data_IF_044774113847
#
_entry.id   IF_044774113847
#
_cell.length_a   1.000
_cell.length_b   1.000
_cell.length_c   1.000
_cell.angle_alpha   90.00
_cell.angle_beta   90.00
_cell.angle_gamma   90.00
#
_symmetry.space_group_name_H-M   'P 1'
#
loop_
_entity.id
_entity.type
_entity.pdbx_description
1 polymer ?
#
# COMPACT_ATOMS: atom_id res chain seq x y z
N UNK A 1 -2.83 -66.55 5.01
CA UNK A 1 -3.77 -65.46 4.34
C UNK A 1 -4.48 -64.45 5.28
N UNK A 2 -3.71 -63.39 6.04
CA UNK A 2 -4.55 -62.53 7.17
C UNK A 2 -3.61 -61.72 7.53
N UNK A 3 -2.26 -61.18 6.71
CA UNK A 3 -1.47 -59.80 7.38
C UNK A 3 -1.66 -59.04 5.66
N UNK A 4 -1.70 -58.88 4.62
CA UNK A 4 -1.74 -57.94 3.99
C UNK A 4 -2.73 -57.06 3.66
N UNK A 5 -3.65 -57.46 4.31
CA UNK A 5 -5.33 -56.36 3.96
C UNK A 5 -5.26 -55.58 5.02
N UNK A 6 -4.52 -55.24 5.23
CA UNK A 6 -4.33 -53.81 7.08
C UNK A 6 -3.29 -52.30 6.58
N UNK A 7 -2.40 -53.00 5.39
CA UNK A 7 -1.33 -52.35 5.07
C UNK A 7 -2.17 -51.34 4.11
N UNK A 8 -2.71 -51.16 3.33
CA UNK A 8 -3.62 -50.43 2.49
C UNK A 8 -4.10 -49.47 2.94
N UNK A 9 -4.76 -49.25 3.92
CA UNK A 9 -6.13 -48.59 4.07
C UNK A 9 -5.16 -47.17 4.85
N UNK A 10 -3.95 -47.34 5.32
CA UNK A 10 -3.13 -46.36 6.06
C UNK A 10 -2.48 -45.38 4.70
N UNK A 11 -2.63 -45.82 3.83
CA UNK A 11 -2.06 -45.12 2.67
C UNK A 11 -2.30 -44.01 2.33
N UNK A 12 -3.72 -44.11 2.18
CA UNK A 12 -4.54 -43.17 1.57
C UNK A 12 -5.00 -42.31 2.69
N UNK A 13 -4.75 -42.26 3.91
CA UNK A 13 -5.18 -41.07 4.80
C UNK A 13 -4.27 -40.33 4.78
N UNK A 14 -2.90 -40.20 4.13
CA UNK A 14 -2.00 -39.36 4.12
C UNK A 14 -1.56 -38.24 3.18
N UNK A 15 -2.35 -38.63 1.94
CA UNK A 15 -2.58 -38.44 0.28
C UNK A 15 -3.35 -36.94 0.47
N UNK A 16 -4.04 -36.32 1.05
CA UNK A 16 -5.03 -35.44 1.27
C UNK A 16 -4.36 -34.26 2.44
N UNK A 17 -3.35 -34.49 3.03
CA UNK A 17 -3.26 -32.98 3.86
C UNK A 17 -2.29 -32.49 2.73
N UNK A 18 -1.11 -32.77 1.72
CA UNK A 18 -0.54 -32.31 1.39
C UNK A 18 -0.61 -30.75 0.08
N UNK A 19 -2.15 -30.70 0.20
CA UNK A 19 -2.74 -29.91 -0.81
C UNK A 19 -2.94 -28.25 -0.24
N UNK A 20 -3.10 -28.43 1.02
CA UNK A 20 -3.62 -27.32 1.26
C UNK A 20 -2.96 -25.71 1.72
N UNK A 21 -1.61 -25.88 1.24
CA UNK A 21 -0.51 -24.92 1.35
C UNK A 21 0.48 -24.50 0.91
N UNK A 22 -0.55 -23.93 -0.97
CA UNK A 22 0.26 -23.51 -2.02
C UNK A 22 0.06 -22.16 -2.12
N UNK A 23 -0.16 -21.24 -1.20
CA UNK A 23 -0.63 -20.02 -1.34
C UNK A 23 0.66 -19.04 -0.46
N UNK A 24 1.38 -18.85 -1.46
CA UNK A 24 2.92 -18.47 -1.47
C UNK A 24 2.95 -18.23 -2.68
N UNK A 25 3.71 -17.07 -3.07
CA UNK A 25 3.94 -15.80 -2.58
C UNK A 25 3.42 -14.38 -3.51
N UNK A 26 2.81 -13.86 -3.05
CA UNK A 26 2.42 -12.35 -3.92
C UNK A 26 2.56 -10.75 -3.31
N UNK A 27 3.53 -11.35 -1.70
CA UNK A 27 3.34 -10.05 -1.34
C UNK A 27 5.08 -10.07 -1.19
N UNK A 28 5.81 -11.24 -1.73
CA UNK A 28 7.63 -10.99 -1.55
C UNK A 28 8.10 -10.48 -2.66
N UNK A 29 7.33 -10.18 -3.87
CA UNK A 29 8.13 -9.44 -4.91
C UNK A 29 7.53 -8.18 -4.84
N UNK A 30 6.60 -7.45 -4.24
CA UNK A 30 6.53 -6.22 -3.95
C UNK A 30 6.90 -4.92 -3.06
N UNK A 31 7.48 -6.00 -1.73
CA UNK A 31 8.01 -5.58 -0.79
C UNK A 31 9.78 -5.52 -1.27
N UNK A 32 10.14 -5.78 -2.62
CA UNK A 32 11.20 -5.49 -3.12
C UNK A 32 11.56 -4.45 -3.56
N UNK A 33 10.84 -3.18 -3.78
CA UNK A 33 10.51 -2.10 -4.22
C UNK A 33 9.72 -0.54 -3.25
N UNK A 34 9.95 -0.96 -2.06
CA UNK A 34 9.94 -0.01 -1.02
C UNK A 34 11.06 1.37 -0.92
N UNK A 35 10.33 2.48 -1.48
CA UNK A 35 10.88 3.84 -1.45
C UNK A 35 10.79 4.39 -0.81
N UNK A 36 11.59 5.76 -0.01
CA UNK A 36 11.20 6.98 0.77
C UNK A 36 10.66 7.57 -0.32
N UNK A 37 9.77 8.12 0.59
CA UNK A 37 9.19 9.59 -0.67
C UNK A 37 8.55 10.66 0.36
N UNK A 38 8.83 11.76 -0.16
CA UNK A 38 8.50 12.78 0.31
C UNK A 38 8.01 14.10 -0.03
N UNK A 39 6.50 14.46 -0.01
CA UNK A 39 5.68 15.26 -0.37
C UNK A 39 4.76 15.59 0.30
N UNK A 40 3.94 16.57 -0.81
CA UNK A 40 2.55 16.86 -0.73
C UNK A 40 1.25 15.76 -0.31
N UNK A 41 0.76 16.02 0.29
CA UNK A 41 -0.56 14.87 0.58
C UNK A 41 -2.03 15.35 0.48
N UNK A 42 -3.21 15.43 0.16
CA UNK A 42 -3.86 16.04 -0.25
C UNK A 42 -5.13 15.02 -0.05
N UNK A 43 -5.96 14.65 0.97
CA UNK A 43 -7.21 14.26 1.04
C UNK A 43 -8.93 14.92 0.81
N UNK A 44 -9.66 13.77 0.56
CA UNK A 44 -10.83 14.56 0.72
C UNK A 44 -11.61 12.73 -0.09
N UNK A 45 -12.96 13.57 0.03
CA UNK A 45 -14.26 12.34 -0.57
C UNK A 45 -14.09 11.65 -2.08
N UNK A 46 -13.46 12.79 -2.83
CA UNK A 46 -13.12 12.31 -4.31
C UNK A 46 -12.27 11.78 -4.61
N UNK A 47 -10.98 12.13 -3.79
CA UNK A 47 -9.59 12.24 -4.20
C UNK A 47 -8.28 12.29 -3.00
N UNK A 48 -7.75 11.19 -3.34
CA UNK A 48 -6.18 11.16 -2.73
C UNK A 48 -5.13 11.45 -3.64
N UNK A 49 -4.31 12.60 -3.31
CA UNK A 49 -3.54 12.66 -4.35
C UNK A 49 -2.00 13.14 -3.53
N UNK A 50 -0.79 12.48 -3.92
CA UNK A 50 0.61 12.78 -3.46
C UNK A 50 1.28 13.39 -4.56
N UNK A 51 1.65 14.88 -4.23
CA UNK A 51 3.05 15.53 -4.88
C UNK A 51 4.12 15.38 -4.73
N UNK A 52 5.05 14.94 -5.69
CA UNK A 52 6.40 14.24 -4.92
C UNK A 52 7.08 15.96 -5.02
N UNK A 53 7.63 16.11 -3.83
CA UNK A 53 8.72 17.56 -3.77
C UNK A 53 9.86 17.65 -4.98
N UNK A 54 10.29 16.45 -5.30
CA UNK A 54 11.48 16.56 -6.25
C UNK A 54 10.97 16.98 -7.48
N UNK A 55 10.00 16.65 -8.14
CA UNK A 55 9.51 16.98 -9.57
C UNK A 55 8.20 17.58 -10.02
N UNK A 56 7.55 17.72 -8.41
CA UNK A 56 6.17 18.18 -8.47
C UNK A 56 4.89 17.21 -9.08
N UNK A 57 5.58 15.91 -9.55
CA UNK A 57 4.30 15.10 -10.17
C UNK A 57 3.75 14.65 -9.74
N UNK A 58 2.49 14.66 -9.57
CA UNK A 58 0.92 14.01 -8.81
C UNK A 58 1.30 12.66 -8.88
N UNK A 59 0.29 11.93 -8.04
CA UNK A 59 0.39 10.84 -8.13
C UNK A 59 -1.55 9.94 -6.79
N UNK A 60 -1.57 9.36 -7.50
CA UNK A 60 -2.61 8.78 -6.67
C UNK A 60 -2.52 7.80 -5.57
N UNK A 61 -2.93 7.82 -4.53
CA UNK A 61 -2.60 6.93 -3.39
C UNK A 61 -3.24 6.39 -2.75
N UNK A 62 -3.14 4.75 -2.83
CA UNK A 62 -3.73 3.74 -1.79
C UNK A 62 -2.55 3.82 -0.50
N UNK A 63 -3.44 3.69 1.16
CA UNK A 63 -3.33 4.08 1.65
C UNK A 63 -4.04 2.58 2.68
N UNK A 64 -2.60 1.12 2.61
CA UNK A 64 -2.60 0.05 2.59
C UNK A 64 -2.73 -0.23 4.21
N UNK A 65 -2.22 0.64 5.08
CA UNK A 65 -2.30 0.61 6.40
C UNK A 65 -3.38 1.34 7.22
N UNK A 66 -3.88 2.41 6.35
CA UNK A 66 -5.26 3.36 6.87
C UNK A 66 -5.23 4.16 7.62
N UNK A 67 -3.48 4.53 7.96
CA UNK A 67 -3.01 5.19 9.01
C UNK A 67 -2.81 6.16 8.28
N UNK A 68 -2.80 6.17 7.19
CA UNK A 68 -2.26 7.99 6.48
C UNK A 68 -3.24 8.50 6.87
N UNK A 69 -4.89 8.22 5.95
CA UNK A 69 -6.33 8.74 5.98
C UNK A 69 -6.59 9.68 7.85
N UNK A 70 -6.45 8.22 8.39
CA UNK A 70 -6.42 9.02 9.98
C UNK A 70 -5.98 9.52 10.47
N UNK A 71 -4.54 9.70 10.24
CA UNK A 71 -3.54 10.99 10.91
C UNK A 71 -3.72 12.06 10.39
N UNK A 72 -4.14 12.36 8.78
CA UNK A 72 -4.73 13.42 7.72
C UNK A 72 -5.60 13.34 8.65
N UNK A 73 -6.76 12.96 8.85
CA UNK A 73 -8.05 13.51 9.36
C UNK A 73 -8.12 13.96 10.85
N UNK A 74 -7.02 13.26 11.90
CA UNK A 74 -7.12 13.88 13.16
C UNK A 74 -6.30 15.31 13.28
N UNK A 75 -5.80 15.91 12.08
CA UNK A 75 -5.23 17.18 11.97
C UNK A 75 -6.11 17.82 11.93
N UNK A 76 -7.28 17.87 12.11
CA UNK A 76 -8.77 18.29 11.76
C UNK A 76 -8.98 20.03 10.81
N UNK A 77 -8.61 19.45 9.77
CA UNK A 77 -9.07 20.52 8.83
C UNK A 77 -10.41 20.72 8.56
N UNK A 78 -10.85 21.97 8.50
CA UNK A 78 -12.51 22.90 8.56
C UNK A 78 -12.42 22.50 6.62
N UNK A 79 -11.43 21.82 6.01
CA UNK A 79 -11.74 22.08 4.58
C UNK A 79 -11.36 21.07 3.79
N UNK A 80 -11.84 20.17 3.02
CA UNK A 80 -10.97 18.98 2.34
C UNK A 80 -9.52 19.23 1.73
N UNK A 81 -9.27 18.46 1.25
CA UNK A 81 -7.59 18.20 0.31
C UNK A 81 -6.73 19.47 0.59
N UNK A 82 -6.65 19.97 1.94
CA UNK A 82 -5.48 21.11 2.68
C UNK A 82 -4.38 20.22 2.45
N UNK A 83 -3.73 20.31 1.75
CA UNK A 83 -2.08 20.02 1.51
C UNK A 83 -1.44 19.78 2.51
N UNK A 84 -0.65 18.65 3.05
CA UNK A 84 0.39 18.63 4.25
C UNK A 84 1.63 17.67 3.91
N UNK A 85 2.64 18.22 4.67
CA UNK A 85 4.03 17.35 4.33
C UNK A 85 3.64 16.31 4.92
N UNK A 86 4.48 14.85 4.32
CA UNK A 86 4.39 13.80 4.60
C UNK A 86 5.75 13.31 3.82
N UNK A 87 6.13 12.35 4.78
CA UNK A 87 7.06 11.53 4.68
C UNK A 87 6.66 9.96 4.74
N UNK A 88 6.91 9.15 3.61
CA UNK A 88 6.11 8.01 3.23
C UNK A 88 6.67 7.09 2.81
N UNK A 89 6.68 5.63 3.23
CA UNK A 89 7.59 4.64 2.49
C UNK A 89 6.46 3.56 1.91
N UNK A 90 6.44 3.25 0.26
CA UNK A 90 5.69 3.12 -0.35
C UNK A 90 6.15 2.36 -1.51
N UNK A 91 5.71 1.97 -2.55
CA UNK A 91 5.98 1.79 -4.07
C UNK A 91 4.84 1.94 -4.96
N UNK A 92 5.56 2.37 -6.09
CA UNK A 92 4.81 2.75 -7.39
C UNK A 92 4.43 1.75 -8.41
N UNK A 93 2.84 1.56 -8.55
CA UNK A 93 2.35 0.69 -9.49
C UNK A 93 1.41 1.82 -10.39
N UNK A 94 1.44 0.71 -11.70
CA UNK A 94 0.62 1.34 -12.50
C UNK A 94 -0.49 1.85 -11.77
N UNK A 95 -1.42 3.18 -12.67
CA UNK A 95 -2.80 3.16 -11.92
C UNK A 95 -3.70 2.21 -13.41
N UNK A 96 -4.86 1.17 -12.62
CA UNK A 96 -5.47 0.42 -12.96
C UNK A 96 -6.94 0.58 -12.50
N UNK A 97 -7.31 1.61 -12.08
CA UNK A 97 -8.77 1.93 -11.52
C UNK A 97 -9.06 2.92 -12.29
N UNK A 98 -10.56 3.31 -12.73
CA UNK A 98 -11.60 4.38 -13.29
C UNK A 98 -11.91 5.41 -12.03
N UNK A 99 -11.14 5.64 -10.65
CA UNK A 99 -10.72 6.57 -10.24
C UNK A 99 -9.07 7.14 -10.41
N UNK A 100 -8.73 6.52 -10.55
CA UNK A 100 -6.88 6.77 -10.15
C UNK A 100 -6.74 7.21 -12.17
N UNK A 101 -7.44 7.00 -13.33
CA UNK A 101 -7.03 7.14 -14.55
C UNK A 101 -6.59 7.99 -14.92
N UNK A 102 -6.92 8.86 -13.73
CA UNK A 102 -6.41 10.33 -14.48
C UNK A 102 -4.41 10.75 -14.16
N UNK A 103 -3.91 9.58 -13.41
CA UNK A 103 -2.23 9.66 -12.70
C UNK A 103 -1.83 8.21 -13.24
N UNK A 104 -0.80 8.69 -14.20
CA UNK A 104 0.25 7.55 -14.45
C UNK A 104 0.38 6.35 -13.35
N UNK A 105 0.67 7.05 -12.75
CA UNK A 105 1.11 5.84 -11.44
C UNK A 105 0.52 6.12 -9.80
N UNK A 106 0.18 5.12 -9.22
CA UNK A 106 -0.40 4.89 -8.02
C UNK A 106 0.48 4.96 -7.08
N UNK A 107 0.99 5.33 -5.82
CA UNK A 107 1.23 5.08 -4.63
C UNK A 107 1.36 4.47 -3.78
N UNK A 108 1.50 2.97 -3.19
CA UNK A 108 1.47 2.08 -2.53
C UNK A 108 1.98 2.14 -1.10
N UNK A 109 0.83 3.42 -0.46
CA UNK A 109 1.86 3.67 0.83
C UNK A 109 1.91 2.32 2.18
N UNK A 110 2.87 1.56 2.64
CA UNK A 110 3.22 1.07 3.34
C UNK A 110 3.68 1.34 4.25
N UNK A 111 4.19 2.62 4.78
CA UNK A 111 4.48 3.10 6.64
C UNK A 111 4.59 4.81 6.42
N UNK A 112 3.77 5.28 7.43
CA UNK A 112 4.06 6.80 7.32
C UNK A 112 5.02 7.10 8.14
N UNK A 113 5.92 7.72 7.66
CA UNK A 113 7.15 8.08 8.67
C UNK A 113 6.70 9.51 9.17
N UNK A 114 6.05 10.33 8.61
CA UNK A 114 5.66 11.88 8.92
C UNK A 114 4.64 12.67 8.30
N UNK A 115 4.08 13.11 9.39
CA UNK A 115 3.15 13.97 8.41
C UNK A 115 3.29 15.36 9.23
N UNK A 116 2.75 16.76 8.93
CA UNK A 116 2.70 18.18 9.17
C UNK A 116 1.94 18.89 9.09
N UNK A 117 1.08 19.83 9.68
CA UNK A 117 0.38 20.74 8.80
C UNK A 117 1.74 22.04 8.19
N UNK A 118 2.54 22.28 9.00
CA UNK A 118 4.26 23.06 8.29
C UNK A 118 4.53 22.25 7.16
N UNK A 119 4.40 22.92 6.20
CA UNK A 119 5.81 22.49 4.77
C UNK A 119 7.15 23.19 5.12
N UNK A 120 7.67 22.11 4.90
CA UNK A 120 9.22 22.80 5.40
C UNK A 120 9.99 23.46 4.09
N UNK A 121 10.70 24.51 4.44
CA UNK A 121 11.33 25.18 3.06
C UNK A 121 12.34 24.29 2.59
N UNK A 122 12.27 24.43 0.91
CA UNK A 122 13.15 23.45 0.03
C UNK A 122 11.83 22.92 -0.95
N UNK A 123 12.11 22.14 -1.44
CA UNK A 123 11.29 21.75 -2.94
C UNK A 123 10.12 21.55 -2.89
N UNK A 124 9.89 21.24 -1.42
CA UNK A 124 8.09 20.82 -1.18
C UNK A 124 7.36 22.61 -1.00
N UNK A 125 8.07 23.61 -0.49
CA UNK A 125 7.77 25.06 -0.34
C UNK A 125 7.82 26.06 -2.07
N UNK A 126 7.43 25.37 -2.88
CA UNK A 126 7.84 26.03 -4.32
C UNK A 126 6.37 26.90 -4.70
#
# INVERSE_FOLDING_TARGET
MKLFKQAIVFVVLLGVAATACNRKDKAEGEKSNLIKVKGLYSFGPEMKSFTLCEDNREYWVTDSVKNLELSYNNLGFEKPYEPVYVELEGYFTKSDTAVSSDFDSTLVVMKVLKISKEIPDGPCAQ
#
